data_IF_703101980169
#
_entry.id   IF_703101980169
#
_cell.length_a   1.000
_cell.length_b   1.000
_cell.length_c   1.000
_cell.angle_alpha   90.00
_cell.angle_beta   90.00
_cell.angle_gamma   90.00
#
_symmetry.space_group_name_H-M   'P 1'
#
loop_
_entity.id
_entity.type
_entity.pdbx_description
1 polymer ?
#
# COMPACT_ATOMS: atom_id res chain seq x y z
N UNK A 1 52.20 36.68 -16.82
CA UNK A 1 50.99 36.04 -17.30
C UNK A 1 50.22 36.45 -16.76
N UNK A 2 48.98 37.32 -17.25
CA UNK A 2 47.66 38.03 -16.26
C UNK A 2 46.93 36.92 -16.51
N UNK A 3 46.49 35.81 -15.96
CA UNK A 3 45.14 35.27 -15.33
C UNK A 3 43.77 35.98 -15.20
N UNK A 4 43.01 36.19 -16.57
CA UNK A 4 41.41 36.65 -16.32
C UNK A 4 40.26 35.89 -16.13
N UNK A 5 40.57 36.61 -15.42
CA UNK A 5 38.99 36.01 -14.19
C UNK A 5 37.70 35.99 -15.48
N UNK A 6 36.77 35.22 -16.19
CA UNK A 6 35.86 35.29 -16.20
C UNK A 6 34.56 35.16 -15.50
N UNK A 7 33.80 36.13 -15.24
CA UNK A 7 32.80 36.32 -14.17
C UNK A 7 31.79 35.81 -15.13
N UNK A 8 30.87 34.44 -15.09
CA UNK A 8 29.64 33.81 -15.19
C UNK A 8 28.68 34.67 -14.86
N UNK A 9 28.04 35.26 -15.72
CA UNK A 9 26.46 36.31 -15.34
C UNK A 9 25.48 35.07 -14.92
N UNK A 10 24.98 35.32 -13.59
CA UNK A 10 23.73 34.54 -13.25
C UNK A 10 22.67 34.88 -13.72
N UNK A 11 21.89 34.28 -15.01
CA UNK A 11 20.63 34.71 -14.91
C UNK A 11 19.55 34.37 -14.48
N UNK A 12 18.76 35.37 -13.89
CA UNK A 12 17.51 35.32 -12.83
C UNK A 12 16.51 34.94 -13.96
N UNK A 13 15.47 34.17 -12.85
CA UNK A 13 14.81 33.33 -13.76
C UNK A 13 13.34 34.52 -13.88
N UNK A 14 12.40 34.48 -14.30
CA UNK A 14 11.00 35.70 -13.88
C UNK A 14 10.55 35.02 -12.83
N UNK A 15 9.68 36.08 -12.08
CA UNK A 15 8.36 35.76 -11.08
C UNK A 15 7.78 35.01 -11.80
N UNK A 16 6.86 34.07 -11.19
CA UNK A 16 5.31 33.61 -11.72
C UNK A 16 4.58 34.51 -11.12
N UNK A 17 3.97 35.12 -12.35
CA UNK A 17 2.66 35.82 -11.92
C UNK A 17 1.31 35.18 -11.73
N UNK A 18 1.05 35.39 -10.45
CA UNK A 18 -0.20 35.23 -9.79
C UNK A 18 -1.54 35.61 -10.25
N UNK A 19 -2.68 34.28 -10.80
CA UNK A 19 -3.61 35.11 -11.34
C UNK A 19 -4.43 35.86 -10.10
N UNK A 20 -4.59 37.11 -10.17
CA UNK A 20 -5.75 37.47 -9.27
C UNK A 20 -6.85 36.94 -9.59
N UNK A 21 -7.70 36.85 -8.49
CA UNK A 21 -9.05 36.43 -8.74
C UNK A 21 -9.92 37.90 -8.27
N UNK A 22 -10.48 38.20 -9.41
CA UNK A 22 -11.89 39.39 -8.74
C UNK A 22 -13.14 38.49 -8.82
N UNK A 23 -13.30 39.20 -7.41
CA UNK A 23 -14.23 39.24 -6.92
C UNK A 23 -15.99 40.09 -7.49
N UNK A 24 -16.24 39.20 -8.14
CA UNK A 24 -18.01 39.03 -8.78
C UNK A 24 -18.89 38.87 -7.78
N UNK A 25 -19.57 39.78 -6.74
CA UNK A 25 -20.77 40.08 -6.94
C UNK A 25 -22.16 38.70 -6.13
N UNK A 26 -22.12 38.81 -5.26
CA UNK A 26 -23.02 38.96 -3.89
C UNK A 26 -24.78 38.18 -5.08
N UNK A 27 -25.14 36.83 -4.71
CA UNK A 27 -26.43 36.42 -4.52
C UNK A 27 -26.90 36.78 -3.09
N UNK A 28 -27.24 36.79 -2.20
CA UNK A 28 -27.89 36.36 -1.20
C UNK A 28 -29.32 35.43 -0.97
N UNK A 29 -28.90 34.31 -0.95
CA UNK A 29 -29.83 33.05 -0.90
C UNK A 29 -30.66 33.59 0.42
N UNK A 30 -31.78 34.05 1.15
CA UNK A 30 -32.39 33.43 1.68
C UNK A 30 -33.20 32.57 2.25
N UNK A 31 -32.81 31.87 3.04
CA UNK A 31 -32.93 30.84 3.83
C UNK A 31 -34.55 31.21 4.77
N UNK A 32 -35.46 30.75 3.46
CA UNK A 32 -36.88 30.84 4.39
C UNK A 32 -36.79 29.83 5.37
N UNK A 33 -36.97 30.14 6.58
CA UNK A 33 -37.23 28.76 7.99
C UNK A 33 -38.99 28.70 7.69
N UNK A 34 -39.11 27.43 7.43
CA UNK A 34 -40.10 26.96 7.21
C UNK A 34 -40.80 26.12 8.82
N UNK A 35 -40.89 27.46 9.86
CA UNK A 35 -41.88 27.00 11.03
C UNK A 35 -43.15 26.00 10.40
N UNK A 36 -42.70 24.45 11.13
CA UNK A 36 -43.98 24.02 10.96
C UNK A 36 -44.82 24.04 12.59
N UNK A 37 -46.28 23.82 12.04
CA UNK A 37 -46.93 24.18 13.49
C UNK A 37 -46.89 23.16 14.36
N UNK A 38 -46.59 23.42 15.81
CA UNK A 38 -46.82 22.45 16.82
C UNK A 38 -47.78 21.94 16.76
N UNK A 39 -48.45 20.64 16.79
CA UNK A 39 -49.86 19.78 17.34
C UNK A 39 -49.67 18.84 18.66
N UNK A 40 -50.35 19.38 19.50
CA UNK A 40 -50.12 18.73 20.62
C UNK A 40 -50.14 17.55 20.58
N UNK A 41 -49.67 16.20 20.97
CA UNK A 41 -49.69 15.06 21.23
C UNK A 41 -50.43 14.82 22.49
N UNK A 42 -51.72 14.17 22.12
CA UNK A 42 -52.06 13.86 23.81
C UNK A 42 -51.92 12.56 24.02
N UNK A 43 -51.51 12.34 25.62
CA UNK A 43 -51.04 10.94 25.95
C UNK A 43 -51.91 10.25 26.04
N UNK A 44 -52.01 8.92 25.42
CA UNK A 44 -53.30 8.40 25.71
C UNK A 44 -52.24 7.08 25.69
N UNK A 45 -52.53 6.54 27.35
CA UNK A 45 -52.29 5.22 27.76
C UNK A 45 -52.59 4.07 27.05
N UNK A 46 -51.19 3.48 26.29
CA UNK A 46 -51.79 2.18 25.75
C UNK A 46 -50.71 1.69 26.59
N UNK A 47 -51.41 0.77 27.22
CA UNK A 47 -51.30 -0.86 27.73
C UNK A 47 -49.56 -1.50 27.52
N UNK A 48 -48.91 -1.86 28.36
CA UNK A 48 -47.66 -2.42 28.47
C UNK A 48 -47.25 -4.07 27.76
N UNK A 49 -47.65 -4.41 26.24
CA UNK A 49 -47.00 -5.63 26.05
C UNK A 49 -45.43 -5.61 25.64
N UNK A 50 -45.39 -5.96 27.23
CA UNK A 50 -43.45 -6.33 27.10
C UNK A 50 -43.93 -8.09 25.78
N UNK A 51 -43.20 -6.88 24.79
CA UNK A 51 -42.82 -8.17 23.82
C UNK A 51 -41.19 -9.22 24.06
N UNK A 52 -41.18 -9.92 25.06
CA UNK A 52 -39.79 -10.50 25.44
C UNK A 52 -39.41 -10.86 24.08
N UNK A 53 -38.68 -9.70 23.51
CA UNK A 53 -37.59 -9.78 22.77
C UNK A 53 -36.91 -11.34 22.89
N UNK A 54 -37.37 -12.45 22.38
CA UNK A 54 -36.19 -13.39 22.76
C UNK A 54 -35.16 -13.15 21.96
N UNK A 55 -33.42 -13.00 22.80
CA UNK A 55 -32.58 -12.63 22.39
C UNK A 55 -32.32 -13.90 21.56
N UNK A 56 -31.84 -14.18 20.10
CA UNK A 56 -31.50 -15.23 19.03
C UNK A 56 -30.39 -15.35 20.05
N UNK A 57 -29.89 -16.41 20.17
CA UNK A 57 -28.44 -17.02 20.48
C UNK A 57 -27.39 -16.82 19.93
N UNK A 58 -26.87 -15.81 19.82
CA UNK A 58 -25.13 -15.28 19.92
C UNK A 58 -24.28 -16.59 19.57
N UNK A 59 -24.53 -16.85 18.12
CA UNK A 59 -23.45 -18.49 17.90
C UNK A 59 -22.52 -17.67 18.15
N UNK A 60 -21.57 -18.24 19.19
CA UNK A 60 -20.40 -17.47 19.06
C UNK A 60 -19.12 -18.55 18.32
N UNK A 61 -19.62 -18.63 16.72
CA UNK A 61 -18.70 -19.29 16.13
C UNK A 61 -17.83 -18.26 15.19
N UNK A 62 -18.40 -17.27 15.36
CA UNK A 62 -17.85 -15.64 14.87
C UNK A 62 -16.62 -15.17 15.37
N UNK A 63 -16.52 -15.14 16.85
CA UNK A 63 -15.46 -14.70 17.84
C UNK A 63 -14.09 -15.79 17.78
N UNK A 64 -14.07 -16.91 17.33
CA UNK A 64 -13.43 -17.72 17.62
C UNK A 64 -12.41 -17.96 16.18
N UNK A 65 -13.16 -17.69 15.02
CA UNK A 65 -12.42 -17.52 14.19
C UNK A 65 -12.04 -15.97 13.92
N UNK A 66 -12.24 -15.14 14.35
CA UNK A 66 -11.88 -14.15 14.60
C UNK A 66 -10.90 -13.73 15.43
N UNK A 67 -10.59 -13.87 16.73
CA UNK A 67 -9.79 -14.28 18.18
C UNK A 67 -8.41 -15.46 17.16
N UNK A 68 -8.80 -16.19 16.45
CA UNK A 68 -7.83 -16.88 15.86
C UNK A 68 -6.81 -16.64 14.68
N UNK A 69 -7.55 -15.77 13.98
CA UNK A 69 -7.50 -14.85 12.81
C UNK A 69 -6.32 -13.37 13.37
N UNK A 70 -7.22 -13.21 14.21
CA UNK A 70 -5.99 -12.13 15.17
C UNK A 70 -4.91 -12.33 15.58
N UNK A 71 -4.78 -13.58 16.38
CA UNK A 71 -3.81 -14.18 16.91
C UNK A 71 -2.70 -14.39 16.13
N UNK A 72 -3.13 -14.81 15.06
CA UNK A 72 -2.15 -15.02 14.17
C UNK A 72 -1.57 -13.79 12.96
N UNK A 73 -2.36 -12.62 13.31
CA UNK A 73 -1.62 -11.57 12.78
C UNK A 73 -1.01 -10.88 13.89
N UNK A 74 -0.73 -10.61 14.97
CA UNK A 74 0.13 -10.83 16.14
C UNK A 74 0.88 -11.12 16.33
N UNK A 75 1.72 -12.53 15.40
CA UNK A 75 2.96 -13.15 15.72
C UNK A 75 3.73 -12.88 14.59
N UNK A 76 4.94 -12.11 14.67
CA UNK A 76 6.13 -11.73 14.08
C UNK A 76 6.31 -12.93 13.78
N UNK A 77 6.77 -12.79 12.45
CA UNK A 77 7.85 -13.03 11.52
C UNK A 77 9.28 -13.57 12.09
N UNK A 78 9.56 -12.74 12.33
CA UNK A 78 10.82 -12.43 13.01
C UNK A 78 11.67 -12.95 14.22
N UNK A 79 12.77 -13.47 14.40
CA UNK A 79 14.19 -13.98 15.22
C UNK A 79 13.74 -12.67 16.70
N UNK A 80 13.88 -13.28 18.42
CA UNK A 80 13.98 -12.12 18.83
C UNK A 80 14.99 -11.29 19.05
N UNK A 81 16.17 -11.70 17.79
CA UNK A 81 17.23 -10.93 17.69
C UNK A 81 17.04 -9.59 16.99
N UNK A 82 16.08 -9.70 15.89
CA UNK A 82 15.57 -8.91 15.36
C UNK A 82 14.20 -8.02 15.75
N UNK A 83 13.13 -8.45 16.69
CA UNK A 83 12.65 -8.46 17.26
C UNK A 83 13.20 -7.31 18.76
N UNK A 84 13.83 -7.59 19.24
CA UNK A 84 13.97 -6.94 20.26
C UNK A 84 15.19 -6.09 19.99
N UNK A 85 16.08 -5.74 18.39
CA UNK A 85 16.49 -4.83 18.39
C UNK A 85 16.36 -2.87 18.23
N UNK A 86 16.89 -2.41 19.34
CA UNK A 86 16.91 -0.96 19.07
C UNK A 86 16.91 -0.58 18.07
N UNK A 87 15.76 0.33 17.83
CA UNK A 87 15.62 1.28 16.35
C UNK A 87 16.75 2.59 16.53
N UNK A 88 17.14 3.31 15.29
CA UNK A 88 18.10 4.52 15.71
C UNK A 88 16.90 5.52 16.40
N UNK A 89 17.73 6.38 17.03
CA UNK A 89 16.76 7.09 17.59
C UNK A 89 16.67 8.78 16.82
N UNK A 90 17.41 8.82 15.52
CA UNK A 90 17.13 9.54 14.20
C UNK A 90 16.21 9.19 13.43
N UNK A 91 15.73 7.61 13.30
CA UNK A 91 15.30 7.33 12.12
C UNK A 91 14.11 7.87 11.43
N UNK A 92 14.29 8.28 10.22
CA UNK A 92 12.94 8.56 9.13
C UNK A 92 12.50 7.55 8.45
N UNK A 93 11.63 7.13 8.12
CA UNK A 93 11.25 6.05 7.50
C UNK A 93 10.96 6.45 5.93
N UNK A 94 11.85 6.08 5.18
CA UNK A 94 11.50 6.34 3.32
C UNK A 94 10.05 6.49 3.14
N UNK A 95 9.62 7.25 2.34
CA UNK A 95 8.65 6.73 1.42
C UNK A 95 8.62 5.86 0.56
N UNK A 96 8.12 4.31 0.32
CA UNK A 96 8.39 3.68 -0.55
C UNK A 96 7.07 3.37 -1.95
N UNK A 97 7.49 3.20 -2.91
CA UNK A 97 6.03 3.05 -3.89
C UNK A 97 5.99 1.32 -2.91
N UNK A 98 5.01 0.76 -3.38
CA UNK A 98 4.13 -0.69 -2.93
C UNK A 98 4.58 -1.61 -3.86
N UNK A 99 4.88 -2.70 -3.04
CA UNK A 99 4.94 -3.94 -4.18
C UNK A 99 3.66 -4.35 -4.44
N UNK A 100 2.65 -4.36 -5.73
CA UNK A 100 1.76 -4.73 -5.80
C UNK A 100 1.40 -6.13 -5.90
N UNK A 101 2.66 -6.85 -6.02
CA UNK A 101 2.49 -8.46 -6.12
C UNK A 101 2.93 -8.91 -7.80
N UNK A 102 2.82 -7.95 -8.48
CA UNK A 102 3.31 -8.38 -10.43
C UNK A 102 4.20 -7.55 -10.96
N UNK A 103 5.42 -6.83 -10.32
CA UNK A 103 6.33 -6.24 -10.45
C UNK A 103 7.43 -7.11 -10.20
N UNK A 104 8.86 -6.75 -10.96
CA UNK A 104 9.46 -7.64 -10.35
C UNK A 104 10.03 -7.75 -9.09
N UNK A 105 10.19 -8.90 -7.88
CA UNK A 105 10.46 -8.68 -6.46
C UNK A 105 12.32 -8.16 -6.70
N UNK A 106 13.11 -8.60 -7.84
CA UNK A 106 13.94 -8.16 -7.54
C UNK A 106 14.05 -7.16 -7.68
N UNK A 107 13.70 -6.40 -8.13
CA UNK A 107 14.02 -4.66 -8.75
C UNK A 107 13.02 -3.78 -7.44
N UNK A 108 11.78 -4.63 -6.80
CA UNK A 108 11.67 -3.96 -5.99
C UNK A 108 12.48 -4.00 -4.54
N UNK A 109 13.44 -5.21 -4.05
CA UNK A 109 14.23 -5.20 -3.25
C UNK A 109 15.26 -4.28 -3.18
N UNK A 110 15.59 -4.18 -4.92
CA UNK A 110 17.10 -3.26 -5.15
C UNK A 110 16.69 -1.90 -5.07
N UNK A 111 15.36 -1.25 -5.08
CA UNK A 111 15.04 -0.19 -5.14
C UNK A 111 14.61 0.11 -3.48
N UNK A 112 13.95 -0.88 -2.97
CA UNK A 112 14.18 -0.81 -1.06
C UNK A 112 15.58 -0.49 -0.42
N UNK A 113 16.16 -1.40 -1.01
CA UNK A 113 18.10 -1.47 -0.46
C UNK A 113 18.75 0.01 -0.64
N UNK A 114 18.22 0.65 -1.94
CA UNK A 114 19.04 1.97 -2.43
C UNK A 114 18.29 3.09 -1.63
N UNK A 115 17.24 2.92 -1.13
CA UNK A 115 16.41 4.08 -0.56
C UNK A 115 16.79 3.71 1.41
N UNK A 116 17.03 2.70 1.42
CA UNK A 116 17.77 2.14 3.12
C UNK A 116 19.42 2.49 3.01
N UNK A 117 19.69 2.66 2.05
CA UNK A 117 21.29 2.59 1.95
C UNK A 117 22.24 3.36 2.93
N UNK A 118 21.78 4.38 3.49
CA UNK A 118 22.68 4.85 4.86
C UNK A 118 22.38 3.94 6.01
N UNK A 119 20.92 2.92 6.31
CA UNK A 119 21.21 2.22 7.16
C UNK A 119 21.24 0.79 6.95
N UNK A 120 22.17 0.08 5.74
CA UNK A 120 22.34 -0.70 5.42
C UNK A 120 22.70 -2.12 6.44
N UNK A 121 24.14 -1.21 7.03
CA UNK A 121 24.28 -2.12 8.10
C UNK A 121 23.82 -2.71 9.00
N UNK A 122 22.45 -1.57 9.61
CA UNK A 122 21.51 -2.41 10.53
C UNK A 122 20.25 -3.13 9.92
N UNK A 123 20.38 -4.42 9.98
CA UNK A 123 20.41 -5.64 9.21
C UNK A 123 18.86 -5.65 9.90
N UNK A 124 18.67 -5.42 11.38
CA UNK A 124 17.16 -5.38 12.02
C UNK A 124 16.24 -4.51 11.31
N UNK A 125 16.72 -3.37 11.70
CA UNK A 125 16.04 -1.78 11.07
C UNK A 125 16.03 -2.42 9.52
N UNK A 126 16.33 -3.08 8.76
CA UNK A 126 16.47 -3.18 6.85
C UNK A 126 14.90 -4.20 7.37
N UNK A 127 14.85 -5.44 8.24
CA UNK A 127 13.79 -6.14 8.42
C UNK A 127 12.87 -5.94 8.73
N UNK A 128 12.70 -5.00 9.96
CA UNK A 128 11.59 -3.79 10.52
C UNK A 128 10.40 -3.11 9.78
N UNK A 129 11.58 -2.64 8.50
CA UNK A 129 11.21 -1.32 7.34
C UNK A 129 10.16 -2.03 6.36
N UNK A 130 10.76 -3.30 6.05
CA UNK A 130 10.55 -3.97 4.28
C UNK A 130 9.08 -3.77 4.27
N UNK A 131 8.66 -4.62 5.14
CA UNK A 131 7.31 -4.40 5.62
C UNK A 131 5.89 -3.71 4.87
N UNK A 132 6.49 -2.05 5.27
CA UNK A 132 6.33 -1.16 5.14
C UNK A 132 6.04 -0.59 3.36
N UNK A 133 6.90 -1.26 3.18
CA UNK A 133 7.22 -1.34 1.43
C UNK A 133 6.14 -2.27 0.78
N UNK A 134 5.21 -2.83 0.97
CA UNK A 134 4.76 -4.19 0.42
C UNK A 134 3.18 -3.54 0.66
N UNK A 135 2.30 -3.57 -0.73
CA UNK A 135 1.50 -3.58 -0.79
C UNK A 135 0.33 -4.26 -0.33
N UNK A 136 -1.38 -4.50 -0.29
CA UNK A 136 -2.00 -5.94 0.36
C UNK A 136 -1.43 -7.17 -0.07
N UNK A 137 -0.89 -7.26 -1.66
CA UNK A 137 -1.20 -8.43 -1.92
C UNK A 137 0.33 -9.48 -1.07
N UNK A 138 1.25 -8.65 -0.50
CA UNK A 138 2.62 -8.93 -0.88
C UNK A 138 2.58 -8.93 0.75
N UNK A 139 1.58 -7.99 1.26
CA UNK A 139 1.41 -7.65 2.73
C UNK A 139 0.93 -9.54 3.55
N UNK A 140 0.03 -9.90 2.72
CA UNK A 140 -0.73 -11.20 3.30
C UNK A 140 -0.18 -12.04 3.11
N UNK A 141 0.70 -12.39 2.05
CA UNK A 141 1.90 -13.58 2.16
C UNK A 141 2.77 -13.26 3.46
N UNK A 142 3.13 -11.95 3.73
CA UNK A 142 4.07 -11.55 4.99
C UNK A 142 3.15 -12.05 6.36
N UNK A 143 2.32 -11.96 6.06
CA UNK A 143 1.41 -12.09 7.70
C UNK A 143 0.79 -13.40 7.27
N UNK A 144 1.41 -14.46 6.54
CA UNK A 144 1.47 -15.88 6.38
C UNK A 144 2.50 -16.65 7.03
N UNK A 145 3.55 -15.63 6.82
CA UNK A 145 4.72 -16.29 7.53
C UNK A 145 4.75 -16.71 8.77
N UNK A 146 5.81 -17.76 8.92
CA UNK A 146 5.98 -18.81 10.30
C UNK A 146 6.36 -17.92 11.38
N UNK A 147 6.01 -18.16 12.30
CA UNK A 147 6.16 -17.37 13.67
C UNK A 147 7.98 -17.65 13.77
N UNK A 148 8.89 -16.87 14.38
CA UNK A 148 10.03 -17.01 14.35
C UNK A 148 10.92 -17.25 12.93
N UNK A 149 10.34 -17.91 11.94
CA UNK A 149 11.31 -17.91 10.43
C UNK A 149 12.41 -17.44 9.74
N UNK A 150 11.70 -15.54 10.28
CA UNK A 150 13.33 -15.06 9.45
C UNK A 150 14.05 -14.72 10.66
N UNK A 151 15.45 -14.98 10.26
CA UNK A 151 16.55 -14.66 11.58
C UNK A 151 17.75 -13.24 10.72
N UNK A 152 17.33 -13.08 9.23
CA UNK A 152 17.87 -12.51 8.78
C UNK A 152 17.63 -11.45 7.53
N UNK A 153 17.84 -10.52 6.54
CA UNK A 153 17.55 -9.75 5.68
C UNK A 153 17.46 -10.64 4.58
N UNK A 154 18.58 -10.88 4.83
CA UNK A 154 18.83 -12.07 3.07
C UNK A 154 17.68 -13.38 2.99
N UNK A 155 17.40 -13.76 4.67
CA UNK A 155 16.11 -14.89 4.52
C UNK A 155 15.19 -14.20 4.01
N UNK A 156 14.46 -12.68 4.59
CA UNK A 156 13.27 -12.16 4.24
C UNK A 156 13.43 -12.26 2.76
N UNK A 157 14.35 -11.52 1.99
CA UNK A 157 14.46 -10.96 0.68
C UNK A 157 14.43 -12.43 -0.35
N UNK A 158 14.92 -13.26 0.18
CA UNK A 158 15.12 -14.68 -0.30
C UNK A 158 13.81 -15.34 -0.24
N UNK A 159 12.96 -15.61 0.43
CA UNK A 159 11.79 -15.95 0.98
C UNK A 159 10.65 -15.03 0.18
N UNK A 160 10.82 -14.04 0.31
CA UNK A 160 10.21 -12.82 -0.60
C UNK A 160 10.39 -12.97 -2.10
N UNK A 161 11.23 -13.21 -2.94
CA UNK A 161 11.53 -13.41 -4.08
C UNK A 161 10.68 -14.80 -4.52
N UNK A 162 10.96 -16.07 -3.88
CA UNK A 162 10.90 -17.00 -4.43
C UNK A 162 9.52 -17.36 -4.10
N UNK A 163 8.58 -15.94 -3.53
CA UNK A 163 7.51 -16.46 -3.51
C UNK A 163 6.54 -15.46 -4.97
N UNK A 164 7.24 -14.43 -5.17
CA UNK A 164 6.99 -13.85 -6.70
C UNK A 164 7.49 -13.64 -7.54
N UNK A 165 9.02 -14.05 -7.93
CA UNK A 165 9.28 -14.29 -9.29
C UNK A 165 8.39 -15.52 -10.12
N UNK A 166 7.84 -15.92 -9.61
CA UNK A 166 6.59 -16.66 -10.43
C UNK A 166 5.52 -15.86 -10.84
N UNK A 167 5.14 -14.89 -10.26
CA UNK A 167 4.11 -14.25 -10.43
C UNK A 167 4.34 -12.96 -10.91
N UNK A 168 5.58 -12.35 -11.12
CA UNK A 168 5.72 -11.02 -12.05
C UNK A 168 6.17 -11.16 -12.97
N UNK A 169 4.87 -10.50 -13.85
CA UNK A 169 4.76 -10.33 -15.31
C UNK A 169 5.80 -9.70 -16.05
N UNK A 170 6.71 -9.96 -16.28
CA UNK A 170 7.64 -9.81 -16.82
C UNK A 170 6.87 -8.76 -18.15
N UNK A 171 6.71 -7.67 -18.51
CA UNK A 171 6.35 -6.74 -19.57
C UNK A 171 7.17 -7.44 -21.21
N UNK A 172 6.15 -8.52 -21.73
CA UNK A 172 6.77 -8.70 -23.22
C UNK A 172 6.98 -6.78 -24.07
N UNK A 173 7.68 -7.02 -24.35
CA UNK A 173 7.43 -5.68 -25.44
C UNK A 173 6.52 -5.95 -26.28
N UNK A 174 6.12 -4.44 -26.37
CA UNK A 174 4.83 -5.16 -27.83
C UNK A 174 5.44 -5.35 -29.34
N UNK A 175 6.79 -5.27 -29.25
CA UNK A 175 7.17 -5.36 -30.87
C UNK A 175 7.36 -7.16 -31.00
N UNK A 176 7.62 -7.84 -29.53
CA UNK A 176 7.58 -9.22 -29.56
C UNK A 176 5.88 -10.13 -29.98
N UNK A 177 4.92 -9.37 -29.61
CA UNK A 177 3.56 -9.59 -29.78
C UNK A 177 3.51 -8.84 -31.72
N UNK A 178 4.05 -8.15 -31.86
CA UNK A 178 3.45 -7.55 -33.16
C UNK A 178 4.86 -8.12 -34.30
N UNK A 179 4.95 -8.99 -33.94
CA UNK A 179 6.39 -10.09 -34.75
C UNK A 179 5.44 -11.49 -34.49
N UNK A 180 4.52 -11.88 -34.07
CA UNK A 180 3.81 -13.22 -34.18
C UNK A 180 2.81 -13.06 -35.16
N UNK A 181 3.18 -13.05 -36.29
CA UNK A 181 2.53 -13.58 -37.52
C UNK A 181 2.83 -15.42 -37.43
N UNK A 182 1.30 -15.68 -38.32
CA UNK A 182 1.52 -16.75 -38.85
C UNK A 182 2.09 -16.86 -40.21
N UNK A 183 2.87 -17.90 -40.40
CA UNK A 183 3.82 -18.35 -41.83
C UNK A 183 2.66 -19.02 -42.57
N UNK A 184 3.10 -18.83 -43.49
CA UNK A 184 2.46 -19.62 -44.87
C UNK A 184 1.76 -21.05 -44.98
N UNK A 185 0.67 -21.03 -44.98
CA UNK A 185 0.28 -22.51 -44.40
C UNK A 185 0.87 -23.19 -42.78
N UNK A 186 0.98 -22.27 -42.27
CA UNK A 186 0.78 -23.00 -40.63
C UNK A 186 -0.11 -22.88 -40.17
N UNK A 187 -0.65 -24.62 -39.13
CA UNK A 187 -1.75 -24.40 -38.78
C UNK A 187 -1.56 -23.70 -36.87
N UNK A 188 -3.16 -23.15 -36.69
CA UNK A 188 -2.92 -22.43 -35.27
C UNK A 188 -2.50 -23.45 -34.60
N UNK A 189 -2.60 -24.66 -34.39
CA UNK A 189 -1.84 -25.81 -33.44
C UNK A 189 -0.45 -25.35 -33.24
N UNK A 190 0.31 -25.45 -34.69
CA UNK A 190 1.76 -25.13 -34.58
C UNK A 190 1.97 -23.95 -34.35
N UNK A 191 1.86 -22.77 -35.01
CA UNK A 191 1.69 -21.38 -34.26
C UNK A 191 1.64 -21.39 -32.51
N UNK A 192 0.52 -21.86 -32.13
CA UNK A 192 0.57 -21.91 -31.01
C UNK A 192 1.66 -22.18 -29.71
N UNK A 193 2.30 -24.18 -30.62
CA UNK A 193 3.27 -24.56 -30.20
C UNK A 193 4.29 -23.40 -30.25
N UNK A 194 4.56 -22.64 -31.10
CA UNK A 194 5.57 -21.85 -30.87
C UNK A 194 5.98 -20.73 -30.43
N UNK A 195 5.18 -20.28 -29.02
CA UNK A 195 4.83 -19.29 -28.05
C UNK A 195 4.40 -19.72 -26.99
#
# INVERSE_FOLDING_TARGET
>A
MKRELRHARRERSPPCSEPSFEDTDGASYRRRSRTLPSEPFSYEEEHNHRHRYKSLPSRGLGNNTMNKALSQVSKSPFTRNIEDAILPRRFHQPTFTLYDGWLDPIEHVSHFSQKMAIYSRDKALMCKVFPSSLGPVAMRWFNGLRANSIESFKKLTRAFGARFITCSRVPRPLGSFLSMSMREGETLKTYSDRY
#
